data_IF_953810238605
#
_entry.id   IF_953810238605
#
_cell.length_a   1.000
_cell.length_b   1.000
_cell.length_c   1.000
_cell.angle_alpha   90.00
_cell.angle_beta   90.00
_cell.angle_gamma   90.00
#
_symmetry.space_group_name_H-M   'P 1'
#
loop_
_entity.id
_entity.type
_entity.pdbx_description
1 polymer ?
#
# COMPACT_ATOMS: atom_id res chain seq x y z
N UNK A 1 30.41 15.55 -6.38
CA UNK A 1 29.80 15.78 -4.45
C UNK A 1 28.42 16.15 -4.72
N UNK A 2 27.78 17.22 -5.60
CA UNK A 2 27.12 17.31 -4.94
C UNK A 2 26.14 17.25 -5.17
N UNK A 3 25.82 16.16 -6.81
CA UNK A 3 25.41 15.06 -6.67
C UNK A 3 24.62 13.79 -6.22
N UNK A 4 25.93 13.32 -5.32
CA UNK A 4 25.95 12.48 -4.13
C UNK A 4 25.39 12.94 -2.92
N UNK A 5 25.42 14.10 -2.80
CA UNK A 5 24.24 14.70 -1.46
C UNK A 5 22.98 14.58 -1.89
N UNK A 6 22.49 15.01 -3.14
CA UNK A 6 21.19 15.11 -3.57
C UNK A 6 20.92 13.31 -3.56
N UNK A 7 21.04 12.25 -3.97
CA UNK A 7 21.03 11.15 -3.98
C UNK A 7 20.98 10.78 -2.21
N UNK A 8 21.53 11.05 -1.35
CA UNK A 8 21.88 10.55 -0.04
C UNK A 8 20.54 11.20 0.98
N UNK A 9 20.35 12.40 0.29
CA UNK A 9 19.00 13.04 0.90
C UNK A 9 17.54 12.73 0.40
N UNK A 10 17.67 11.98 -0.64
CA UNK A 10 16.50 10.98 -1.46
C UNK A 10 16.42 9.73 -0.66
N UNK A 11 17.78 9.06 -0.78
CA UNK A 11 17.64 7.73 0.39
C UNK A 11 17.23 8.11 1.61
N UNK A 12 17.31 8.92 2.53
CA UNK A 12 16.88 9.53 3.78
C UNK A 12 15.52 9.18 3.95
N UNK A 13 14.74 10.22 2.74
CA UNK A 13 13.51 10.08 2.56
C UNK A 13 12.60 8.87 2.74
N UNK A 14 13.19 8.15 1.79
CA UNK A 14 13.08 6.78 1.19
C UNK A 14 13.09 5.75 2.59
N UNK A 15 14.00 5.94 3.60
CA UNK A 15 13.99 4.95 4.62
C UNK A 15 13.46 5.65 5.58
N UNK A 16 13.43 6.91 5.69
CA UNK A 16 11.78 7.65 6.47
C UNK A 16 10.71 6.81 6.36
N UNK A 17 10.22 7.13 4.82
CA UNK A 17 8.87 6.72 4.34
C UNK A 17 8.75 5.20 4.79
N UNK A 18 9.37 4.39 4.75
CA UNK A 18 9.68 2.97 5.01
C UNK A 18 9.13 2.71 6.44
N UNK A 19 10.17 3.35 7.11
CA UNK A 19 9.43 3.29 9.04
C UNK A 19 8.39 3.56 8.96
N UNK A 20 7.88 5.22 8.64
CA UNK A 20 6.26 5.29 8.40
C UNK A 20 5.52 4.59 7.61
N UNK A 21 5.33 3.91 6.97
CA UNK A 21 4.61 2.88 6.56
C UNK A 21 4.63 1.35 6.85
N UNK A 22 5.57 1.19 8.04
CA UNK A 22 5.86 -0.07 9.00
C UNK A 22 5.12 0.08 10.23
N UNK A 23 4.86 1.50 10.43
CA UNK A 23 4.32 1.85 11.80
C UNK A 23 3.30 2.62 11.90
N UNK A 24 2.95 3.61 11.09
CA UNK A 24 1.47 4.34 10.46
C UNK A 24 0.07 3.34 10.04
N UNK A 25 -0.84 3.81 11.16
CA UNK A 25 -2.03 2.73 10.83
C UNK A 25 -2.76 3.76 9.49
N UNK A 26 -2.58 4.78 9.15
CA UNK A 26 -3.65 5.35 8.28
C UNK A 26 -2.34 5.98 6.68
N UNK A 27 -2.50 5.27 5.88
CA UNK A 27 -1.89 5.13 4.30
C UNK A 27 -2.05 5.60 2.98
N UNK A 28 -2.97 6.91 3.68
CA UNK A 28 -3.55 8.06 2.82
C UNK A 28 -2.44 8.83 2.43
N UNK A 29 -1.93 9.47 3.66
CA UNK A 29 -0.59 10.82 3.65
C UNK A 29 0.28 9.78 3.15
N UNK A 30 1.34 8.70 2.87
CA UNK A 30 2.14 8.01 3.30
C UNK A 30 1.88 7.87 1.30
N UNK A 31 0.44 6.93 1.04
CA UNK A 31 0.69 6.60 -0.21
C UNK A 31 1.08 8.19 -1.23
N UNK A 32 0.71 9.52 -0.69
CA UNK A 32 0.82 10.61 -1.74
C UNK A 32 2.38 10.98 -1.69
N UNK A 33 3.23 10.47 -0.01
CA UNK A 33 4.54 11.13 -0.68
C UNK A 33 5.04 10.16 -1.36
N UNK A 34 4.65 8.49 -1.27
CA UNK A 34 5.38 7.78 -2.21
C UNK A 34 5.17 8.24 -3.52
N UNK A 35 3.56 8.79 -4.23
CA UNK A 35 3.47 9.23 -5.55
C UNK A 35 4.83 10.35 -5.71
N UNK A 36 4.66 11.15 -5.02
CA UNK A 36 5.58 12.48 -5.17
C UNK A 36 7.24 12.17 -4.87
N UNK A 37 7.63 11.03 -4.30
CA UNK A 37 9.35 10.40 -4.63
C UNK A 37 9.12 9.14 -6.16
N UNK A 38 8.27 8.96 -5.98
CA UNK A 38 7.94 8.34 -7.83
C UNK A 38 8.31 9.01 -8.87
N UNK A 39 7.46 10.63 -9.16
CA UNK A 39 7.66 11.57 -9.84
C UNK A 39 9.16 12.18 -9.56
N UNK A 40 9.78 12.32 -8.76
CA UNK A 40 10.97 12.88 -8.48
C UNK A 40 12.01 12.04 -8.93
N UNK A 41 11.98 10.66 -8.95
CA UNK A 41 12.95 9.69 -9.62
C UNK A 41 12.47 9.07 -11.12
N UNK A 42 11.50 9.49 -11.60
CA UNK A 42 11.14 9.84 -13.22
C UNK A 42 11.88 10.71 -13.89
N UNK A 43 11.32 12.09 -13.12
CA UNK A 43 12.06 13.15 -13.48
C UNK A 43 13.61 13.13 -13.71
N UNK A 44 14.37 12.37 -12.07
CA UNK A 44 15.82 12.43 -12.00
C UNK A 44 16.10 11.12 -13.13
N UNK A 45 15.91 10.39 -13.40
CA UNK A 45 15.94 9.21 -14.29
C UNK A 45 16.25 9.96 -15.58
N UNK A 46 15.46 10.54 -16.03
CA UNK A 46 15.53 11.46 -17.47
C UNK A 46 16.05 12.33 -17.82
N UNK A 47 16.38 13.17 -16.78
CA UNK A 47 17.67 14.21 -16.43
C UNK A 47 18.82 13.11 -16.84
N UNK A 48 19.24 12.33 -15.38
CA UNK A 48 20.73 12.00 -15.85
C UNK A 48 20.75 10.45 -17.16
N UNK A 49 19.43 10.20 -17.86
CA UNK A 49 19.46 9.30 -19.07
C UNK A 49 20.18 10.56 -20.40
N UNK A 50 19.39 11.88 -20.20
CA UNK A 50 20.16 12.76 -21.46
C UNK A 50 21.22 13.45 -20.55
N UNK A 51 21.76 13.28 -19.60
CA UNK A 51 23.17 13.77 -19.13
C UNK A 51 24.05 12.49 -20.06
N UNK A 52 23.74 11.42 -19.38
CA UNK A 52 24.22 10.00 -20.08
C UNK A 52 24.63 10.35 -21.45
N UNK A 53 23.55 10.81 -22.12
CA UNK A 53 23.85 10.61 -23.90
C UNK A 53 24.80 12.21 -24.30
N UNK A 54 24.71 12.95 -23.76
CA UNK A 54 25.89 14.41 -23.58
C UNK A 54 27.27 13.33 -23.18
N UNK A 55 27.50 12.34 -22.38
CA UNK A 55 28.46 12.17 -21.83
C UNK A 55 29.17 11.12 -23.23
N UNK A 56 28.19 10.24 -23.31
CA UNK A 56 28.52 9.32 -24.66
C UNK A 56 29.19 10.01 -25.79
N UNK A 57 28.36 11.19 -26.26
CA UNK A 57 28.68 12.06 -27.40
C UNK A 57 30.47 12.67 -26.94
N UNK A 58 30.66 13.00 -25.88
CA UNK A 58 31.71 13.31 -25.49
C UNK A 58 33.04 12.35 -25.35
N UNK A 59 32.47 11.26 -24.90
CA UNK A 59 33.51 10.51 -24.99
C UNK A 59 33.61 9.66 -26.28
N UNK A 60 32.96 9.63 -27.23
CA UNK A 60 33.28 9.14 -29.07
C UNK A 60 33.80 10.30 -29.68
N UNK A 61 33.29 11.54 -28.99
CA UNK A 61 34.24 12.52 -30.08
C UNK A 61 36.01 13.23 -29.61
N UNK A 62 36.29 12.25 -28.42
CA UNK A 62 37.35 12.96 -27.67
C UNK A 62 37.85 11.48 -27.95
N UNK A 63 37.73 10.31 -27.95
CA UNK A 63 38.47 9.57 -28.62
C UNK A 63 38.92 9.19 -30.05
N UNK A 64 38.39 10.36 -30.96
CA UNK A 64 38.84 10.80 -32.43
C UNK A 64 40.10 11.57 -32.51
N UNK A 65 40.60 12.20 -31.28
CA UNK A 65 41.80 13.56 -31.52
C UNK A 65 42.84 12.76 -30.72
N UNK A 66 43.63 12.56 -31.44
CA UNK A 66 45.10 11.68 -30.79
C UNK A 66 45.81 12.53 -29.97
N UNK A 67 45.35 14.16 -29.48
CA UNK A 67 46.16 14.73 -29.01
C UNK A 67 45.64 14.76 -27.60
N UNK A 68 44.75 14.30 -26.96
CA UNK A 68 44.32 14.47 -25.64
C UNK A 68 45.45 13.97 -24.41
N UNK A 69 45.76 14.60 -23.16
CA UNK A 69 46.25 14.54 -22.79
C UNK A 69 45.80 13.21 -21.52
N UNK A 70 46.67 11.97 -21.20
CA UNK A 70 46.40 11.29 -20.49
C UNK A 70 45.38 10.95 -18.94
N UNK A 71 45.56 12.33 -18.44
CA UNK A 71 44.84 12.50 -17.40
C UNK A 71 43.26 13.13 -17.37
N UNK A 72 43.45 13.76 -18.72
CA UNK A 72 41.77 14.21 -19.43
C UNK A 72 40.94 12.73 -19.92
N UNK A 73 41.94 12.21 -20.27
CA UNK A 73 40.54 10.37 -20.87
C UNK A 73 40.40 9.56 -19.51
N UNK A 74 41.26 10.28 -18.25
CA UNK A 74 40.84 8.92 -16.93
C UNK A 74 39.79 10.42 -16.43
N UNK A 75 39.29 11.18 -16.70
CA UNK A 75 39.19 12.18 -15.85
C UNK A 75 37.53 11.69 -17.01
N UNK A 76 37.39 11.65 -17.59
CA UNK A 76 35.90 11.20 -18.52
C UNK A 76 35.44 9.90 -17.97
N UNK A 77 36.61 8.42 -18.56
CA UNK A 77 36.10 7.66 -17.93
C UNK A 77 35.43 8.04 -16.26
N UNK A 78 36.39 8.28 -15.73
CA UNK A 78 35.66 8.26 -14.35
C UNK A 78 34.38 8.78 -13.98
N UNK A 79 33.85 10.01 -14.95
CA UNK A 79 32.80 10.33 -14.81
C UNK A 79 31.57 9.82 -15.65
N UNK A 80 32.03 8.91 -16.42
CA UNK A 80 30.82 7.70 -17.28
C UNK A 80 30.84 6.98 -16.49
N UNK A 81 31.77 6.23 -15.60
CA UNK A 81 31.65 5.09 -15.08
C UNK A 81 30.89 5.53 -13.73
N UNK A 82 30.58 6.91 -12.93
CA UNK A 82 29.83 7.47 -12.01
C UNK A 82 28.40 7.90 -12.39
N UNK A 83 28.03 8.17 -13.83
CA UNK A 83 27.07 8.20 -14.43
C UNK A 83 26.28 7.03 -14.80
N UNK A 84 26.95 5.72 -14.66
CA UNK A 84 26.55 4.43 -15.13
C UNK A 84 25.88 3.50 -13.61
N UNK A 85 26.57 4.00 -12.66
CA UNK A 85 27.11 4.08 -11.28
C UNK A 85 25.37 4.65 -10.76
N UNK A 86 25.11 6.18 -11.13
CA UNK A 86 23.93 7.22 -10.97
C UNK A 86 22.58 6.16 -11.63
N UNK A 87 22.99 5.58 -12.89
CA UNK A 87 21.48 5.33 -13.35
C UNK A 87 21.17 3.78 -12.56
N UNK A 88 21.98 3.04 -11.96
CA UNK A 88 21.94 1.70 -11.75
C UNK A 88 21.36 2.03 -10.57
N UNK A 89 21.53 2.97 -9.68
CA UNK A 89 21.04 3.68 -8.19
C UNK A 89 19.79 4.13 -8.48
N UNK A 90 19.59 4.52 -9.35
CA UNK A 90 17.89 5.09 -9.91
C UNK A 90 17.04 4.81 -10.65
N UNK A 91 17.43 3.16 -10.96
CA UNK A 91 16.47 2.25 -11.43
C UNK A 91 16.37 0.91 -10.21
N UNK A 92 17.63 0.98 -9.38
CA UNK A 92 17.09 0.35 -7.94
C UNK A 92 15.77 0.97 -7.14
N UNK A 93 16.20 1.99 -6.45
CA UNK A 93 15.09 3.14 -5.50
C UNK A 93 13.99 2.70 -6.56
N UNK A 94 13.87 3.12 -8.21
CA UNK A 94 12.59 2.79 -8.74
C UNK A 94 11.62 1.58 -8.32
N UNK A 95 12.17 0.29 -8.35
CA UNK A 95 11.87 -0.60 -8.24
C UNK A 95 11.50 -1.17 -7.28
N UNK A 96 12.46 -0.10 -5.86
CA UNK A 96 11.96 -0.21 -4.50
C UNK A 96 10.28 0.61 -3.99
N UNK A 97 10.24 1.62 -4.97
CA UNK A 97 9.00 2.47 -4.80
C UNK A 97 8.14 1.83 -5.55
N UNK A 98 8.16 0.93 -6.25
CA UNK A 98 6.84 -0.01 -7.02
C UNK A 98 6.83 -1.10 -5.94
N UNK A 99 7.86 -1.67 -5.25
CA UNK A 99 7.54 -2.89 -4.46
C UNK A 99 6.35 -2.10 -2.69
N UNK A 100 6.78 -1.11 -2.60
CA UNK A 100 5.96 -0.30 -1.49
C UNK A 100 4.85 0.51 -2.01
N UNK A 101 4.71 0.84 -3.15
CA UNK A 101 3.23 0.85 -3.91
C UNK A 101 2.19 -0.41 -3.52
N UNK A 102 2.80 -1.83 -4.32
CA UNK A 102 2.48 -2.90 -3.82
C UNK A 102 1.90 -3.33 -2.86
N UNK A 103 2.94 -2.56 -1.57
CA UNK A 103 2.78 -3.66 -0.17
C UNK A 103 1.31 -2.46 0.40
N UNK A 104 1.46 -1.12 -0.07
CA UNK A 104 0.80 -0.52 0.57
C UNK A 104 -0.67 -0.52 -0.08
N UNK A 105 -0.97 -1.25 -1.74
CA UNK A 105 -2.12 -1.51 -1.96
C UNK A 105 -2.42 -3.37 -1.41
N UNK A 106 -1.40 -4.07 -1.07
CA UNK A 106 -1.83 -5.52 -0.45
C UNK A 106 -2.64 -4.99 0.79
N UNK A 107 -1.83 -3.66 1.79
CA UNK A 107 -2.23 -3.56 2.94
C UNK A 107 -3.81 -2.52 2.77
N UNK A 108 -4.06 -1.75 2.29
CA UNK A 108 -5.26 -1.90 1.54
C UNK A 108 -6.59 -2.38 1.73
N UNK A 109 -6.25 -3.42 0.76
CA UNK A 109 -6.69 -4.65 0.29
C UNK A 109 -7.13 -5.82 1.68
N UNK A 110 -5.90 -5.63 2.24
CA UNK A 110 -6.44 -6.47 4.05
C UNK A 110 -7.55 -5.62 4.79
N UNK A 111 -6.69 -4.24 4.79
CA UNK A 111 -8.30 -3.50 5.03
C UNK A 111 -9.43 -3.33 4.91
N UNK A 112 -9.40 -3.58 3.49
CA UNK A 112 -11.29 -3.67 2.91
C UNK A 112 -11.33 -4.53 3.15
N UNK A 113 -10.97 -6.03 3.33
CA UNK A 113 -10.93 -7.49 2.98
C UNK A 113 -11.65 -7.17 5.39
N UNK A 114 -10.96 -6.77 5.50
CA UNK A 114 -11.21 -6.76 7.14
C UNK A 114 -12.71 -6.07 7.87
N UNK A 115 -12.54 -4.91 6.95
CA UNK A 115 -13.76 -4.21 7.62
C UNK A 115 -15.29 -4.78 6.65
N UNK A 116 -15.27 -5.33 5.54
CA UNK A 116 -15.82 -6.16 4.68
C UNK A 116 -16.33 -7.79 5.91
N UNK A 117 -15.52 -8.30 6.40
CA UNK A 117 -15.60 -9.02 7.47
C UNK A 117 -16.54 -9.00 8.65
N UNK A 118 -15.97 -7.62 8.99
CA UNK A 118 -16.63 -7.19 10.74
C UNK A 118 -17.90 -6.53 9.88
N UNK A 119 -18.42 -6.31 8.72
CA UNK A 119 -19.58 -5.48 8.33
C UNK A 119 -20.84 -6.59 8.07
N UNK A 120 -20.06 -7.61 7.72
CA UNK A 120 -20.77 -8.95 7.52
C UNK A 120 -21.36 -9.74 8.63
N UNK A 121 -20.09 -9.95 9.43
CA UNK A 121 -20.61 -10.44 10.78
C UNK A 121 -21.53 -10.24 10.88
N UNK A 122 -21.42 -8.49 11.61
CA UNK A 122 -22.64 -7.95 12.41
C UNK A 122 -23.73 -7.96 11.63
N UNK A 123 -23.69 -7.76 9.95
CA UNK A 123 -25.06 -7.69 9.36
C UNK A 123 -26.03 -9.18 9.76
N UNK A 124 -25.16 -10.36 9.58
CA UNK A 124 -25.45 -11.61 9.74
C UNK A 124 -26.71 -11.68 11.42
N UNK A 125 -25.29 -11.04 12.37
CA UNK A 125 -25.90 -11.66 13.53
C UNK A 125 -27.22 -10.66 14.29
N UNK A 126 -27.32 -9.13 13.35
CA UNK A 126 -28.46 -8.68 13.38
C UNK A 126 -30.11 -8.97 12.47
N UNK A 127 -29.44 -9.95 11.10
CA UNK A 127 -30.57 -10.01 10.68
C UNK A 127 -31.37 -11.44 10.94
N UNK A 128 -30.44 -12.17 11.72
CA UNK A 128 -31.76 -13.60 12.72
C UNK A 128 -32.70 -12.51 14.03
N UNK A 129 -32.33 -12.11 14.71
CA UNK A 129 -33.56 -11.09 15.45
C UNK A 129 -33.98 -10.18 14.21
N UNK A 130 -34.38 -9.74 13.08
CA UNK A 130 -35.08 -8.59 11.98
C UNK A 130 -35.96 -10.06 11.54
N UNK A 131 -35.57 -10.96 11.00
CA UNK A 131 -36.31 -11.82 10.61
C UNK A 131 -37.07 -13.00 11.81
N UNK A 132 -36.79 -12.99 12.55
CA UNK A 132 -37.75 -12.70 14.13
C UNK A 132 -38.82 -12.66 14.20
N UNK A 133 -38.76 -11.28 14.51
CA UNK A 133 -39.50 -10.17 14.70
C UNK A 133 -40.56 -9.76 13.64
N UNK A 134 -39.90 -9.93 12.58
CA UNK A 134 -40.70 -9.76 11.17
C UNK A 134 -41.43 -10.55 10.94
N UNK A 135 -41.43 -12.12 11.35
CA UNK A 135 -42.38 -13.39 11.60
C UNK A 135 -43.61 -12.77 12.66
N UNK A 136 -43.16 -12.42 13.34
CA UNK A 136 -43.93 -12.18 14.76
C UNK A 136 -44.79 -11.40 14.62
N UNK A 137 -44.77 -10.17 13.76
CA UNK A 137 -45.28 -9.18 13.31
C UNK A 137 -46.00 -9.19 12.15
N UNK A 138 -45.69 -10.51 11.51
CA UNK A 138 -47.01 -10.48 10.35
C UNK A 138 -48.50 -11.19 11.34
N UNK A 139 -49.73 -10.29 11.02
CA UNK A 139 -50.86 -10.25 11.50
C UNK A 139 -51.50 -11.82 11.47
N UNK A 140 -51.03 -12.84 11.90
CA UNK A 140 -51.28 -14.23 12.21
C UNK A 140 -51.26 -14.56 13.21
N UNK A 141 -52.12 -15.76 13.98
CA UNK A 141 -51.67 -16.11 15.20
C UNK A 141 -50.14 -16.95 15.59
N UNK A 142 -49.73 -15.94 16.20
CA UNK A 142 -48.01 -16.20 16.44
C UNK A 142 -48.06 -16.85 17.77
N UNK A 143 -47.00 -18.08 17.97
CA UNK A 143 -46.78 -18.71 19.00
C UNK A 143 -46.08 -17.78 20.35
N UNK A 144 -47.38 -17.51 21.69
CA UNK A 144 -46.87 -17.31 22.56
C UNK A 144 -47.67 -15.64 22.86
N UNK A 145 -48.65 -15.53 21.55
CA UNK A 145 -49.49 -14.53 21.70
C UNK A 145 -50.21 -14.27 23.04
N UNK A 146 -50.62 -15.11 23.80
CA UNK A 146 -51.23 -15.26 24.90
C UNK A 146 -50.86 -14.53 26.25
N UNK A 147 -49.33 -14.56 26.13
CA UNK A 147 -49.22 -14.61 27.46
C UNK A 147 -48.28 -13.10 27.55
N UNK A 148 -48.82 -12.33 28.91
CA UNK A 148 -47.86 -11.17 28.95
C UNK A 148 -46.80 -10.95 28.73
N UNK A 149 -46.15 -11.82 29.16
CA UNK A 149 -44.48 -12.26 28.94
C UNK A 149 -43.67 -12.84 27.13
N UNK A 150 -44.94 -13.10 26.36
CA UNK A 150 -44.52 -13.84 25.27
C UNK A 150 -43.32 -13.18 24.33
N UNK A 151 -43.69 -11.74 24.12
CA UNK A 151 -42.92 -10.73 23.66
C UNK A 151 -41.27 -11.34 24.47
N UNK A 152 -40.67 -11.22 25.78
CA UNK A 152 -39.56 -10.90 26.38
C UNK A 152 -39.21 -12.64 26.09
N UNK A 153 -39.88 -13.98 25.87
CA UNK A 153 -39.33 -14.74 25.73
C UNK A 153 -39.16 -15.47 24.06
N UNK A 154 -40.02 -14.60 23.46
CA UNK A 154 -39.08 -14.24 21.62
C UNK A 154 -38.02 -13.84 21.51
N UNK A 155 -37.92 -12.53 22.46
CA UNK A 155 -36.60 -11.70 22.59
C UNK A 155 -35.50 -12.06 23.07
N UNK A 156 -35.45 -13.07 24.09
CA UNK A 156 -34.37 -14.03 24.58
C UNK A 156 -33.91 -14.87 24.26
N UNK A 157 -35.18 -15.62 23.23
CA UNK A 157 -34.81 -17.37 22.29
C UNK A 157 -33.99 -16.78 20.76
N UNK A 158 -34.44 -15.60 20.39
CA UNK A 158 -33.76 -14.56 19.22
C UNK A 158 -32.53 -14.29 19.77
N UNK A 159 -32.26 -13.71 20.50
CA UNK A 159 -30.61 -13.15 21.43
C UNK A 159 -30.00 -14.54 21.39
N UNK A 160 -30.44 -15.39 22.31
CA UNK A 160 -29.50 -16.56 22.26
C UNK A 160 -29.16 -17.27 20.69
N UNK A 161 -30.01 -17.63 19.90
CA UNK A 161 -30.06 -17.65 18.32
C UNK A 161 -28.75 -17.06 17.68
N UNK A 162 -29.28 -15.66 17.85
CA UNK A 162 -27.97 -14.95 17.44
C UNK A 162 -26.89 -14.58 17.88
N UNK A 163 -26.76 -15.28 19.28
CA UNK A 163 -25.20 -15.48 19.83
C UNK A 163 -24.56 -17.19 19.53
N UNK A 164 -25.63 -18.00 19.11
CA UNK A 164 -24.76 -19.21 18.81
C UNK A 164 -23.99 -19.07 17.34
N UNK A 165 -25.00 -18.66 16.34
CA UNK A 165 -24.86 -18.29 14.90
C UNK A 165 -23.39 -17.61 15.19
N UNK A 166 -23.15 -16.63 16.14
CA UNK A 166 -22.22 -15.70 16.05
C UNK A 166 -21.09 -16.49 16.51
N UNK A 167 -21.36 -17.15 17.89
CA UNK A 167 -20.06 -18.46 18.30
C UNK A 167 -19.52 -19.07 16.93
N UNK A 168 -20.66 -19.61 16.58
CA UNK A 168 -20.43 -20.75 14.98
C UNK A 168 -19.70 -20.31 14.12
N UNK A 169 -19.35 -18.87 14.06
CA UNK A 169 -19.36 -18.06 12.62
C UNK A 169 -17.79 -17.57 13.53
N UNK A 170 -17.55 -17.38 15.04
CA UNK A 170 -16.37 -17.48 15.82
C UNK A 170 -15.16 -18.64 15.41
N UNK A 171 -16.02 -19.59 15.70
CA UNK A 171 -15.33 -21.05 16.00
C UNK A 171 -15.02 -21.92 14.47
N UNK A 172 -15.70 -21.51 13.51
CA UNK A 172 -15.16 -21.84 12.09
C UNK A 172 -14.45 -20.48 11.45
N UNK A 173 -12.88 -20.50 11.09
CA UNK A 173 -12.40 -19.86 10.41
C UNK A 173 -12.71 -19.52 9.17
N UNK A 174 -14.11 -19.53 8.63
CA UNK A 174 -14.57 -18.93 7.09
C UNK A 174 -14.78 -17.62 7.50
N UNK A 175 -14.26 -16.64 7.88
CA UNK A 175 -13.83 -14.97 6.76
C UNK A 175 -12.72 -15.05 7.68
#
# INVERSE_FOLDING_TARGET
YIMLNDLRGVKEKIDDLDSEISTSVSLKPTFGDLLTLQKYMIALSTTYKANHKALDFIKKNFTTIDDIDFSTKKIIDDLYDTSDTMDRIILSYSQYLDKLENMINNMISYQLNMIMKTLTEISIVLTIPAIIFGFWGINVHVPFEKSSYGVLAVLIISAILSLICWLLMRRKTYL
#
